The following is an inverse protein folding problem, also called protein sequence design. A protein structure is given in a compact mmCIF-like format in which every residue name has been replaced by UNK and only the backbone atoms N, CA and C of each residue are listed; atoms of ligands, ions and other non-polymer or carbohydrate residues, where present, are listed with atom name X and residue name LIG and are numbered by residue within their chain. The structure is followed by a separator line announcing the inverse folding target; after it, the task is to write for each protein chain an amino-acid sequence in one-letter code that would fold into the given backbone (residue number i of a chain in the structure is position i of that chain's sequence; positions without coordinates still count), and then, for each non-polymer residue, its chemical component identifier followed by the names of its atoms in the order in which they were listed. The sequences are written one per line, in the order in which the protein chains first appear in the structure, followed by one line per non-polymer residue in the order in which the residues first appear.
data_IF_057649396104
#
_entry.id   IF_057649396104
#
_cell.length_a   1.000
_cell.length_b   1.000
_cell.length_c   1.000
_cell.angle_alpha   90.00
_cell.angle_beta   90.00
_cell.angle_gamma   90.00
#
_symmetry.space_group_name_H-M   'P 1'
#
loop_
_entity.id
_entity.type
_entity.pdbx_description
1 polymer ?
#
# COMPACT_ATOMS: atom_id res chain seq x y z
N UNK A 1 -4.41 7.37 7.56
CA UNK A 1 -3.76 8.20 6.41
C UNK A 1 -5.64 8.61 5.87
N UNK A 2 -6.03 9.70 5.86
CA UNK A 2 -7.23 10.06 5.51
C UNK A 2 -7.46 10.02 3.82
N UNK A 3 -7.94 8.91 3.33
CA UNK A 3 -8.05 8.74 1.19
C UNK A 3 -7.73 7.58 1.06
N UNK A 4 -7.61 6.67 2.26
CA UNK A 4 -7.10 5.05 2.10
C UNK A 4 -7.77 4.30 2.49
N UNK A 5 -9.17 3.38 1.99
CA UNK A 5 -9.93 2.29 2.50
C UNK A 5 -9.03 0.89 3.06
N UNK A 6 -9.11 0.37 4.31
CA UNK A 6 -8.75 -0.41 4.62
C UNK A 6 -7.05 -0.39 4.57
N UNK A 7 -6.66 1.17 5.31
CA UNK A 7 -5.17 1.10 5.28
C UNK A 7 -4.81 0.13 6.60
N UNK A 8 -5.34 -0.08 7.59
CA UNK A 8 -5.42 -0.60 8.77
C UNK A 8 -5.12 -2.71 8.23
N UNK A 9 -5.92 -2.90 7.48
CA UNK A 9 -5.43 -4.31 6.79
C UNK A 9 -4.04 -4.13 6.47
N UNK A 10 -3.83 -3.50 5.30
CA UNK A 10 -2.43 -3.03 4.69
C UNK A 10 -0.87 -2.71 5.66
N UNK A 11 -1.65 -1.95 6.97
CA UNK A 11 -0.51 -1.82 7.73
C UNK A 11 -0.28 -3.18 8.66
N UNK A 12 -1.32 -3.89 8.65
CA UNK A 12 -1.17 -5.39 9.46
C UNK A 12 -0.16 -6.67 8.80
N UNK A 13 -1.23 -6.89 7.40
CA UNK A 13 -0.24 -7.16 6.41
C UNK A 13 1.13 -6.95 5.84
N UNK A 14 1.57 -5.37 5.98
CA UNK A 14 3.12 -5.01 6.18
C UNK A 14 3.89 -5.48 7.32
N UNK A 15 3.34 -5.30 8.47
CA UNK A 15 4.01 -5.60 9.53
C UNK A 15 4.29 -7.23 10.07
N UNK A 16 3.21 -8.24 9.39
CA UNK A 16 3.43 -9.46 9.04
C UNK A 16 4.50 -9.82 8.36
N UNK A 17 4.44 -8.97 7.34
CA UNK A 17 5.36 -9.50 6.43
C UNK A 17 7.04 -8.71 6.24
N UNK A 18 6.87 -7.93 7.39
CA UNK A 18 8.11 -7.02 7.86
C UNK A 18 9.08 -7.71 8.79
N UNK A 19 10.18 -7.48 8.56
CA UNK A 19 10.99 -7.51 10.13
C UNK A 19 11.20 -6.25 11.14
N UNK A 20 10.95 -6.72 12.29
CA UNK A 20 10.66 -5.78 13.53
C UNK A 20 11.06 -4.69 13.09
N UNK A 21 12.61 -4.52 12.84
CA UNK A 21 13.10 -2.82 12.23
C UNK A 21 12.30 -2.52 11.49
N UNK A 22 11.56 -2.71 10.38
CA UNK A 22 11.17 -2.25 9.33
C UNK A 22 9.73 -1.98 9.69
N UNK A 23 8.92 -2.33 10.50
CA UNK A 23 7.28 -2.14 10.78
C UNK A 23 6.77 -1.12 10.67
N UNK A 24 8.15 0.23 10.53
CA UNK A 24 7.43 1.84 10.93
C UNK A 24 7.40 2.27 9.89
N UNK A 25 8.07 1.51 8.62
CA UNK A 25 8.00 2.20 7.10
C UNK A 25 6.82 1.39 6.35
N UNK A 26 5.87 0.73 6.58
CA UNK A 26 4.23 0.80 5.91
C UNK A 26 4.27 2.31 5.24
N UNK A 27 3.94 3.28 6.27
CA UNK A 27 3.03 4.51 5.56
C UNK A 27 4.39 5.46 4.67
N UNK A 28 5.43 4.94 4.81
CA UNK A 28 6.88 5.75 3.96
C UNK A 28 6.66 5.14 2.39
N UNK A 29 6.51 3.92 2.42
CA UNK A 29 6.41 3.12 1.13
C UNK A 29 5.13 3.96 0.16
N UNK A 30 4.26 3.43 1.14
CA UNK A 30 2.93 3.89 0.65
C UNK A 30 2.81 5.64 0.40
N UNK A 31 3.69 6.57 1.02
CA UNK A 31 3.59 7.63 0.74
C UNK A 31 4.62 8.07 -0.57
N UNK A 32 5.82 7.59 -0.58
CA UNK A 32 6.25 7.58 -1.99
C UNK A 32 5.89 6.95 -2.95
N UNK A 33 5.12 5.97 -2.91
CA UNK A 33 4.38 5.45 -4.09
C UNK A 33 2.92 6.27 -4.71
N UNK A 34 2.61 6.92 -4.00
CA UNK A 34 1.81 7.80 -4.13
C UNK A 34 2.39 9.65 -4.52
N UNK A 35 3.52 9.85 -4.99
CA UNK A 35 4.23 10.77 -5.02
C UNK A 35 3.77 10.71 -6.94
N UNK A 36 4.11 9.28 -7.07
CA UNK A 36 4.00 9.01 -8.72
C UNK A 36 2.95 8.59 -8.98
N UNK A 37 1.59 8.39 -8.42
CA UNK A 37 0.48 7.76 -8.55
C UNK A 37 -0.36 8.70 -8.97
N UNK A 38 -1.12 7.86 -10.53
CA UNK A 38 -1.85 8.81 -11.41
C UNK A 38 -3.61 7.92 -11.58
N UNK A 39 -4.30 8.39 -10.81
CA UNK A 39 -5.84 7.81 -10.77
C UNK A 39 -6.14 8.17 -12.45
N UNK A 40 -7.11 7.00 -12.85
CA UNK A 40 -7.60 5.76 -12.12
C UNK A 40 -6.59 4.71 -12.21
N UNK A 41 -5.38 4.70 -12.31
CA UNK A 41 -5.09 3.42 -12.13
C UNK A 41 -4.78 2.64 -11.31
N UNK A 42 -4.46 2.06 -10.66
CA UNK A 42 -3.98 0.98 -9.58
C UNK A 42 -2.74 1.34 -8.93
N UNK A 43 -2.62 1.43 -7.63
CA UNK A 43 -1.17 1.82 -7.22
C UNK A 43 -0.90 0.31 -6.71
N UNK A 44 0.30 0.29 -6.78
CA UNK A 44 0.96 -0.51 -6.17
C UNK A 44 2.42 -0.40 -5.51
N UNK A 45 2.30 -0.78 -4.28
CA UNK A 45 3.86 -0.27 -3.26
C UNK A 45 4.47 -1.74 -2.88
N UNK A 46 5.82 -1.25 -3.36
CA UNK A 46 6.63 -2.38 -3.36
C UNK A 46 7.45 -2.69 -2.45
N UNK A 47 7.63 -3.76 -1.97
CA UNK A 47 8.56 -3.92 -0.44
C UNK A 47 9.59 -4.81 -0.95
N UNK A 48 10.85 -4.26 -0.80
CA UNK A 48 12.08 -5.45 -0.69
C UNK A 48 11.92 -6.21 0.06
N UNK A 49 12.79 -7.40 -0.33
CA UNK A 49 13.12 -8.50 0.16
C UNK A 49 14.62 -8.48 1.60
N UNK A 50 15.22 -7.49 1.23
CA UNK A 50 15.84 -7.11 2.11
C UNK A 50 14.56 -6.28 3.62
N UNK A 51 13.71 -6.18 3.41
CA UNK A 51 12.76 -5.68 4.72
C UNK A 51 12.06 -6.82 5.17
N UNK A 52 11.78 -7.75 4.34
CA UNK A 52 10.90 -9.20 4.66
C UNK A 52 11.69 -10.19 5.70
N UNK A 53 10.76 -10.78 5.96
CA UNK A 53 11.26 -11.92 6.93
C UNK A 53 11.29 -13.13 6.02
N UNK A 54 11.09 -13.42 5.11
CA UNK A 54 11.42 -14.27 3.99
C UNK A 54 11.96 -13.49 2.57
N UNK A 55 12.81 -13.61 1.92
CA UNK A 55 13.67 -13.59 0.74
C UNK A 55 12.90 -13.37 -0.66
N UNK A 56 11.46 -13.17 -0.68
CA UNK A 56 10.83 -13.09 -1.59
C UNK A 56 10.24 -11.66 -2.08
N UNK A 57 10.16 -11.06 -1.48
CA UNK A 57 9.89 -9.58 -1.73
C UNK A 57 8.23 -9.64 -1.82
N UNK A 58 7.57 -8.23 -1.80
CA UNK A 58 5.76 -8.31 -1.75
C UNK A 58 5.94 -7.22 -2.70
N UNK A 59 4.70 -7.13 -3.77
CA UNK A 59 3.86 -6.30 -3.95
C UNK A 59 2.50 -5.81 -3.10
N UNK A 60 2.34 -4.77 -2.07
CA UNK A 60 1.22 -4.70 -1.90
C UNK A 60 0.14 -3.65 -3.26
N UNK A 61 -1.55 -3.97 -3.48
CA UNK A 61 -2.08 -3.39 -4.28
C UNK A 61 -3.37 -2.95 -4.00
N UNK A 62 -3.22 -1.28 -4.39
CA UNK A 62 -4.20 -0.73 -4.25
C UNK A 62 -5.23 -0.17 -5.48
N UNK A 63 -6.47 -0.79 -5.29
CA UNK A 63 -7.72 -0.42 -6.41
C UNK A 63 -8.13 0.78 -6.24
N UNK A 64 -8.04 1.48 -7.32
CA UNK A 64 -8.53 2.86 -7.35
C UNK A 64 -10.27 3.33 -7.83
N UNK A 65 -10.84 3.66 -7.15
CA UNK A 65 -12.10 3.35 -7.35
C UNK A 65 -12.97 4.59 -7.35
N UNK A 66 -13.35 4.98 -7.93
CA UNK A 66 -14.43 6.26 -8.60
C UNK A 66 -15.64 6.74 -7.62
N UNK A 67 -15.63 7.75 -6.58
CA UNK A 67 -16.95 7.74 -6.14
C UNK A 67 -17.82 8.63 -6.54
N UNK A 68 -18.95 8.29 -6.85
CA UNK A 68 -19.99 8.70 -8.07
C UNK A 68 -20.48 10.49 -7.77
N UNK A 69 -19.52 11.08 -7.23
CA UNK A 69 -19.80 12.28 -6.90
C UNK A 69 -18.70 13.13 -7.28
N UNK A 70 -18.12 13.64 -7.78
CA UNK A 70 -17.12 14.92 -7.81
C UNK A 70 -15.44 14.17 -8.12
N UNK A 71 -15.37 13.50 -9.42
CA UNK A 71 -13.54 13.45 -10.05
C UNK A 71 -12.53 13.02 -8.70
N UNK A 72 -12.68 12.55 -7.14
CA UNK A 72 -12.05 12.33 -6.54
C UNK A 72 -11.80 10.38 -6.33
N UNK A 73 -11.10 10.16 -6.85
CA UNK A 73 -10.99 8.74 -6.21
C UNK A 73 -10.03 8.29 -5.51
N UNK A 74 -10.31 7.78 -4.75
CA UNK A 74 -10.14 6.68 -3.29
C UNK A 74 -9.34 5.46 -4.04
N UNK A 75 -8.50 5.36 -3.23
CA UNK A 75 -7.96 3.91 -3.08
C UNK A 75 -8.48 2.62 -1.99
N UNK A 76 -8.46 1.28 -2.60
CA UNK A 76 -8.74 0.50 -1.46
C UNK A 76 -7.87 -0.32 -1.36
N UNK A 77 -6.99 -1.15 -0.62
CA UNK A 77 -6.37 -2.15 -0.45
C UNK A 77 -6.89 -3.25 -0.36
N UNK A 78 -6.34 -4.09 -1.73
CA UNK A 78 -7.37 -5.07 -1.96
C UNK A 78 -6.20 -6.58 -1.63
N UNK A 79 -4.88 -6.42 -1.22
CA UNK A 79 -3.75 -7.76 -0.64
C UNK A 79 -2.67 -7.54 -1.31
N UNK A 80 -1.80 -8.37 -1.08
CA UNK A 80 -0.62 -8.31 -1.81
C UNK A 80 -0.19 -9.34 -2.27
N UNK A 81 0.52 -9.71 -3.04
CA UNK A 81 1.39 -11.20 -4.15
C UNK A 81 2.67 -10.90 -3.91
#
# INVERSE_FOLDING_TARGET
MDGIARYDEYEDDFRLLSLPEYRWMAEQLLNEALEDYRPPENLNVFMADCLCNDISGYTFLFTARTEDSEKNYSLLYTGFY
#
